data_IF_552843542465
#
_entry.id   IF_552843542465
#
_cell.length_a   1.000
_cell.length_b   1.000
_cell.length_c   1.000
_cell.angle_alpha   90.00
_cell.angle_beta   90.00
_cell.angle_gamma   90.00
#
_symmetry.space_group_name_H-M   'P 1'
#
loop_
_entity.id
_entity.type
_entity.pdbx_description
1 polymer ?
#
# COMPACT_ATOMS: atom_id res chain seq x y z
N UNK A 1 -2.20 -3.00 -19.04
CA UNK A 1 -1.00 -2.23 -17.91
C UNK A 1 -0.90 -3.09 -17.18
N UNK A 2 0.07 -4.07 -17.56
CA UNK A 2 0.87 -5.12 -16.08
C UNK A 2 1.08 -4.65 -15.10
N UNK A 3 0.17 -4.95 -13.76
CA UNK A 3 0.69 -4.00 -12.80
C UNK A 3 1.91 -5.05 -12.27
N UNK A 4 3.02 -4.41 -11.60
CA UNK A 4 4.23 -5.38 -11.25
C UNK A 4 4.27 -4.50 -9.39
N UNK A 5 4.16 -5.25 -8.15
CA UNK A 5 4.40 -5.43 -6.98
C UNK A 5 5.17 -6.00 -6.57
N UNK A 6 6.06 -4.66 -5.25
CA UNK A 6 7.29 -5.40 -4.74
C UNK A 6 9.00 -4.65 -5.83
N UNK A 7 8.35 -4.14 -6.63
CA UNK A 7 9.44 -3.48 -8.03
C UNK A 7 10.38 -2.69 -6.97
N UNK A 8 10.45 -2.29 -5.75
CA UNK A 8 11.55 -1.19 -5.46
C UNK A 8 11.11 -2.22 -3.81
N UNK A 9 12.42 -0.93 -2.79
CA UNK A 9 12.61 -1.08 -1.49
C UNK A 9 11.39 -0.47 -0.46
N UNK A 10 10.78 0.76 -0.99
CA UNK A 10 9.74 1.63 -0.80
C UNK A 10 8.24 0.46 -1.17
N UNK A 11 8.37 -0.27 -1.73
CA UNK A 11 7.17 -1.14 -1.69
C UNK A 11 6.87 -1.83 -0.35
N UNK A 12 7.85 -2.03 0.12
CA UNK A 12 8.39 -2.94 1.86
C UNK A 12 7.26 -1.89 2.81
N UNK A 13 7.18 -0.59 2.48
CA UNK A 13 6.96 0.90 3.20
C UNK A 13 5.29 0.36 3.27
N UNK A 14 4.62 0.56 2.34
CA UNK A 14 3.20 0.04 1.77
C UNK A 14 2.82 -0.89 2.18
N UNK A 15 3.47 -2.32 2.45
CA UNK A 15 3.02 -3.33 2.89
C UNK A 15 2.74 -2.95 4.27
N UNK A 16 4.08 -2.51 5.11
CA UNK A 16 4.31 -2.03 6.84
C UNK A 16 3.19 -1.36 7.04
N UNK A 17 2.93 -0.29 6.42
CA UNK A 17 1.60 0.49 6.80
C UNK A 17 0.16 0.02 6.29
N UNK A 18 0.05 -1.16 5.68
CA UNK A 18 -0.89 -2.19 5.25
C UNK A 18 -1.19 -2.82 6.82
N UNK A 19 -0.28 -3.40 7.55
CA UNK A 19 -0.35 -4.32 8.47
C UNK A 19 -0.49 -2.63 9.34
N UNK A 20 0.27 -2.09 9.94
CA UNK A 20 -0.20 -1.07 10.89
C UNK A 20 -1.57 -0.51 11.00
N UNK A 21 -2.16 -0.43 9.78
CA UNK A 21 -3.89 -0.19 9.40
C UNK A 21 -4.92 -1.28 10.17
N UNK A 22 -4.07 -2.22 10.86
CA UNK A 22 -5.17 -3.22 12.03
C UNK A 22 -5.54 -2.88 13.24
N UNK A 23 -4.55 -1.55 13.53
CA UNK A 23 -4.57 -0.66 14.70
C UNK A 23 -6.01 0.01 14.71
N UNK A 24 -5.48 1.10 13.57
CA UNK A 24 -6.76 2.00 12.95
C UNK A 24 -6.92 2.06 11.92
N UNK A 25 -8.55 1.97 10.91
CA UNK A 25 -8.30 2.48 9.66
C UNK A 25 -7.98 3.68 9.00
N UNK A 26 -7.90 4.81 10.28
CA UNK A 26 -7.21 5.80 9.74
C UNK A 26 -5.82 5.95 8.87
N UNK A 27 -4.97 5.23 9.10
CA UNK A 27 -3.95 4.63 8.68
C UNK A 27 -4.19 4.63 6.99
N UNK A 28 -5.16 3.50 6.44
CA UNK A 28 -5.42 4.16 4.93
C UNK A 28 -5.81 5.12 4.70
N UNK A 29 -6.80 5.91 5.09
CA UNK A 29 -7.20 6.92 4.38
C UNK A 29 -6.29 8.16 4.66
N UNK A 30 -5.32 8.10 5.09
CA UNK A 30 -4.23 9.14 5.26
C UNK A 30 -2.88 8.33 3.90
N UNK A 31 -3.01 7.59 3.94
CA UNK A 31 -2.03 6.32 3.44
C UNK A 31 -2.94 6.52 1.42
N UNK A 32 -3.80 6.53 1.44
CA UNK A 32 -4.77 6.43 0.10
C UNK A 32 -4.79 8.55 -0.15
N UNK A 33 -4.84 9.22 0.49
CA UNK A 33 -4.46 10.33 0.20
C UNK A 33 -3.04 10.85 -0.26
N UNK A 34 -2.33 10.18 0.80
CA UNK A 34 -0.94 10.60 0.23
C UNK A 34 -0.64 10.10 -1.32
N UNK A 35 -0.80 8.77 -1.12
CA UNK A 35 -0.39 8.19 -2.57
C UNK A 35 -1.13 8.84 -3.96
N UNK A 36 -2.36 9.51 -3.63
CA UNK A 36 -3.21 10.05 -4.46
C UNK A 36 -2.32 11.53 -4.81
N UNK A 37 -1.85 12.24 -4.00
CA UNK A 37 -1.63 13.57 -4.16
C UNK A 37 0.07 12.85 -4.91
N UNK A 38 0.84 12.03 -4.42
CA UNK A 38 2.15 11.83 -5.30
C UNK A 38 1.87 11.56 -6.48
N UNK A 39 1.22 10.34 -6.80
CA UNK A 39 0.61 10.06 -8.30
C UNK A 39 0.30 11.38 -8.84
N UNK A 40 -0.35 12.38 -8.40
CA UNK A 40 -0.93 13.71 -9.37
C UNK A 40 0.80 14.51 -9.04
N UNK A 41 1.18 14.50 -8.74
CA UNK A 41 2.86 15.56 -8.76
C UNK A 41 3.66 14.88 -9.65
N UNK A 42 3.30 13.40 -9.77
CA UNK A 42 4.25 12.70 -10.67
C UNK A 42 4.22 12.01 -12.22
N UNK A 43 2.46 12.84 -12.36
CA UNK A 43 2.74 12.15 -13.62
C UNK A 43 2.44 13.25 -14.55
N UNK A 44 2.73 12.95 -15.57
CA UNK A 44 2.81 11.68 -16.26
C UNK A 44 4.17 11.03 -16.13
N UNK A 45 5.21 10.99 -15.42
CA UNK A 45 6.41 10.44 -15.38
C UNK A 45 5.64 8.70 -14.38
N UNK A 46 5.24 9.14 -13.80
CA UNK A 46 4.49 8.26 -13.03
C UNK A 46 3.56 7.52 -13.77
N UNK A 47 3.31 6.00 -13.96
CA UNK A 47 2.42 5.41 -14.50
C UNK A 47 1.40 4.69 -13.58
N UNK A 48 -0.29 4.88 -13.59
CA UNK A 48 -1.08 4.21 -13.27
C UNK A 48 -0.82 2.77 -12.60
N UNK A 49 0.14 1.75 -13.64
CA UNK A 49 0.89 0.89 -12.61
C UNK A 49 1.20 0.53 -11.61
N UNK A 50 2.15 1.73 -11.18
CA UNK A 50 2.82 2.49 -10.01
C UNK A 50 1.95 2.25 -8.92
N UNK A 51 0.74 3.10 -9.21
CA UNK A 51 -0.24 3.89 -7.68
C UNK A 51 -1.08 2.98 -7.88
N UNK A 52 -1.29 1.40 -8.69
CA UNK A 52 -2.23 0.53 -8.40
C UNK A 52 -1.21 -0.24 -7.03
N UNK A 53 0.04 -0.61 -7.73
CA UNK A 53 0.83 -1.70 -7.17
C UNK A 53 1.12 -0.95 -5.97
N UNK A 54 1.22 0.11 -5.11
CA UNK A 54 1.56 0.74 -3.94
C UNK A 54 -0.05 0.11 -3.13
N UNK A 55 -1.14 0.53 -3.94
CA UNK A 55 -2.19 0.18 -3.52
C UNK A 55 -2.24 -1.09 -3.02
N UNK A 56 -2.41 -1.98 -4.24
CA UNK A 56 -2.13 -3.85 -3.83
C UNK A 56 -1.26 -4.34 -2.93
N UNK A 57 0.02 -3.49 -2.46
CA UNK A 57 1.25 -3.42 -1.41
C UNK A 57 0.29 -3.42 -0.33
N UNK A 58 -0.18 -2.32 0.18
CA UNK A 58 -0.67 -1.89 1.30
C UNK A 58 -1.81 -3.25 1.96
N UNK A 59 -2.72 -3.28 0.71
CA UNK A 59 -4.26 -4.57 1.07
C UNK A 59 -3.40 -5.88 1.61
N UNK A 60 -2.17 -5.91 0.48
CA UNK A 60 -1.30 -7.42 0.74
C UNK A 60 -0.75 -7.57 2.55
N UNK A 61 0.18 -6.12 3.08
CA UNK A 61 0.24 -5.91 4.44
C UNK A 61 -0.90 -6.35 5.19
N UNK A 62 -2.40 -5.07 4.85
CA UNK A 62 -3.77 -5.61 5.94
C UNK A 62 -3.91 -7.02 5.93
N UNK A 63 -3.74 -8.01 4.72
CA UNK A 63 -4.25 -9.23 4.58
C UNK A 63 -3.51 -10.17 5.14
N UNK A 64 -2.10 -10.06 5.11
CA UNK A 64 -1.00 -10.78 5.73
C UNK A 64 -0.82 -10.64 7.37
N UNK A 65 -1.23 -9.49 8.02
CA UNK A 65 -1.57 -8.49 9.38
C UNK A 65 -2.37 -9.35 9.83
N UNK A 66 -3.70 -9.13 9.04
CA UNK A 66 -5.11 -9.88 9.49
C UNK A 66 -4.56 -11.61 9.74
N UNK A 67 -4.24 -12.13 9.02
CA UNK A 67 -3.74 -13.67 9.04
C UNK A 67 -2.58 -13.57 10.18
N UNK A 68 -2.11 -13.03 10.19
CA UNK A 68 -0.65 -13.38 11.58
C UNK A 68 -1.87 -13.32 12.72
N UNK A 69 -2.65 -12.01 13.13
CA UNK A 69 -2.95 -12.17 14.37
C UNK A 69 -4.02 -12.63 14.62
N UNK A 70 -4.69 -13.28 13.65
CA UNK A 70 -5.88 -14.58 13.50
C UNK A 70 -5.38 -16.07 14.10
N UNK A 71 -4.06 -15.75 13.52
CA UNK A 71 -3.43 -17.25 14.02
C UNK A 71 -2.68 -17.60 15.25
N UNK A 72 -2.42 -16.31 16.30
CA UNK A 72 -1.54 -15.86 16.99
C UNK A 72 -2.28 -15.32 18.49
N UNK A 73 -3.33 -14.63 17.74
CA UNK A 73 -4.50 -14.30 19.08
C UNK A 73 -5.69 -14.98 18.50
#
# INVERSE_FOLDING_TARGET
MRVQVFDDWFSVGHLLLGFLALITPLIFIIYLLYELVEFMFKHPKEKISCFIGDILEFFCGLGFGYLIIRMVV
#
